data_IF_014391948101
#
_entry.id   IF_014391948101
#
_cell.length_a   1.000
_cell.length_b   1.000
_cell.length_c   1.000
_cell.angle_alpha   90.00
_cell.angle_beta   90.00
_cell.angle_gamma   90.00
#
_symmetry.space_group_name_H-M   'P 1'
#
loop_
_entity.id
_entity.type
_entity.pdbx_description
1 polymer ?
#
# COMPACT_ATOMS: atom_id res chain seq x y z
N UNK A 1 22.93 1.65 -7.48
CA UNK A 1 23.88 2.35 -8.38
C UNK A 1 23.23 3.77 -8.43
N UNK A 2 24.05 4.46 -9.02
CA UNK A 2 23.53 5.32 -9.77
C UNK A 2 24.46 5.72 -10.84
N UNK A 3 23.96 6.58 -11.62
CA UNK A 3 24.72 7.01 -13.41
C UNK A 3 26.02 7.82 -12.78
N UNK A 4 27.06 6.93 -13.62
CA UNK A 4 28.48 7.47 -13.06
C UNK A 4 28.82 9.25 -12.68
N UNK A 5 28.21 9.64 -13.73
CA UNK A 5 28.66 11.23 -14.05
C UNK A 5 27.83 11.97 -13.57
N UNK A 6 26.86 11.50 -12.28
CA UNK A 6 25.76 11.83 -11.95
C UNK A 6 26.45 13.30 -10.80
N UNK A 7 27.12 13.12 -9.82
CA UNK A 7 28.04 14.00 -9.13
C UNK A 7 28.58 14.92 -9.91
N UNK A 8 29.10 15.11 -10.83
CA UNK A 8 29.78 15.96 -11.79
C UNK A 8 28.52 17.13 -13.05
N UNK A 9 27.08 16.29 -12.75
CA UNK A 9 26.33 17.09 -13.16
C UNK A 9 26.16 17.89 -12.40
N UNK A 10 25.66 17.41 -11.26
CA UNK A 10 25.35 18.05 -10.24
C UNK A 10 26.07 19.32 -9.88
N UNK A 11 27.16 19.27 -9.53
CA UNK A 11 27.97 20.37 -9.23
C UNK A 11 28.33 21.29 -10.51
N UNK A 12 28.41 20.89 -11.77
CA UNK A 12 28.64 21.70 -12.90
C UNK A 12 27.05 22.89 -13.21
N UNK A 13 26.08 21.54 -12.90
CA UNK A 13 24.44 22.67 -12.81
C UNK A 13 24.06 23.39 -11.59
N UNK A 14 25.30 23.11 -10.36
CA UNK A 14 24.64 24.27 -9.00
C UNK A 14 23.46 23.39 -8.89
N UNK A 15 22.98 21.72 -8.83
CA UNK A 15 21.69 21.54 -8.61
C UNK A 15 21.68 21.19 -6.75
N UNK A 16 23.00 21.16 -6.04
CA UNK A 16 22.79 21.06 -4.78
C UNK A 16 22.66 22.41 -3.97
N UNK A 17 21.42 22.45 -3.40
CA UNK A 17 20.88 23.52 -2.47
C UNK A 17 21.98 23.30 -0.70
N UNK A 18 22.49 21.76 -0.74
CA UNK A 18 23.44 21.63 0.04
C UNK A 18 24.44 21.34 0.11
N UNK A 19 25.75 21.97 -0.10
CA UNK A 19 27.19 21.50 -0.64
C UNK A 19 28.14 20.23 0.43
N UNK A 20 27.16 20.36 1.37
CA UNK A 20 27.36 19.05 3.00
C UNK A 20 27.25 17.99 2.88
N UNK A 21 26.12 17.64 2.07
CA UNK A 21 25.58 16.44 1.78
C UNK A 21 25.46 16.02 0.71
N UNK A 22 24.70 14.82 -0.42
CA UNK A 22 24.44 14.66 -1.30
C UNK A 22 23.23 14.28 -1.11
N UNK A 23 21.91 14.45 -0.60
CA UNK A 23 20.35 14.21 -0.64
C UNK A 23 20.12 13.96 -2.00
N UNK A 24 19.51 13.33 -2.23
CA UNK A 24 18.75 12.29 -3.86
C UNK A 24 17.29 13.42 -3.99
N UNK A 25 16.80 13.09 -2.97
CA UNK A 25 15.49 13.91 -2.78
C UNK A 25 15.79 15.55 -2.29
N UNK A 26 16.10 15.89 -2.15
CA UNK A 26 17.13 17.47 -2.26
C UNK A 26 17.46 18.15 -3.35
N UNK A 27 17.81 17.26 -4.21
CA UNK A 27 18.55 17.96 -5.29
C UNK A 27 17.83 17.41 -6.38
N UNK A 28 17.11 16.50 -6.84
CA UNK A 28 16.38 16.24 -7.51
C UNK A 28 14.58 15.95 -7.72
N UNK A 29 14.28 16.13 -6.09
CA UNK A 29 12.97 15.91 -5.85
C UNK A 29 11.75 16.92 -5.64
N UNK A 30 11.00 17.05 -5.05
CA UNK A 30 9.89 17.87 -4.40
C UNK A 30 10.07 18.02 -2.91
N UNK A 31 9.24 19.13 -2.49
CA UNK A 31 9.50 19.41 -1.13
C UNK A 31 7.92 20.52 -1.34
N UNK A 32 6.99 20.46 -1.51
CA UNK A 32 5.46 21.55 -1.68
C UNK A 32 4.86 21.29 -0.99
N UNK A 33 3.93 22.30 -0.78
CA UNK A 33 2.25 21.85 0.25
C UNK A 33 1.74 20.41 0.39
N UNK A 34 1.57 20.54 -1.45
CA UNK A 34 0.93 18.88 -2.15
C UNK A 34 1.72 17.83 -1.69
N UNK A 35 2.97 17.61 -1.34
CA UNK A 35 3.70 16.44 -0.89
C UNK A 35 3.50 16.59 0.50
N UNK A 36 2.80 17.55 1.23
CA UNK A 36 2.82 17.36 2.77
C UNK A 36 0.77 16.79 3.07
N UNK A 37 0.40 16.74 2.24
CA UNK A 37 -1.33 16.73 2.24
C UNK A 37 -1.20 15.25 1.45
N UNK A 38 -0.37 14.87 0.32
CA UNK A 38 -0.66 13.87 -0.73
C UNK A 38 0.23 12.78 -0.50
N UNK A 39 1.58 13.05 0.28
CA UNK A 39 2.75 11.76 -0.36
C UNK A 39 3.48 11.56 1.30
N UNK A 40 3.71 12.38 2.11
CA UNK A 40 4.14 12.03 3.40
C UNK A 40 3.18 11.38 4.11
N UNK A 41 2.22 11.50 4.24
CA UNK A 41 1.16 11.25 5.63
C UNK A 41 1.47 9.63 5.25
N UNK A 42 1.03 9.41 3.59
CA UNK A 42 1.28 7.98 3.78
C UNK A 42 2.54 6.94 4.40
N UNK A 43 3.75 7.26 3.77
CA UNK A 43 4.90 7.48 4.47
C UNK A 43 5.19 7.60 5.84
N UNK A 44 4.39 8.26 6.41
CA UNK A 44 4.49 8.42 8.09
C UNK A 44 3.40 7.42 8.76
N UNK A 45 2.68 7.28 7.62
CA UNK A 45 1.36 6.03 9.02
C UNK A 45 1.71 4.59 8.39
N UNK A 46 2.71 4.46 7.77
CA UNK A 46 3.74 3.01 7.25
C UNK A 46 4.98 3.27 8.46
N UNK A 47 5.01 4.03 8.80
CA UNK A 47 6.61 4.36 10.12
C UNK A 47 5.70 4.93 11.23
N UNK A 48 4.35 5.17 11.37
CA UNK A 48 3.43 4.82 12.37
C UNK A 48 3.02 3.25 13.07
N UNK A 49 3.01 2.49 12.21
CA UNK A 49 2.78 0.93 12.32
C UNK A 49 4.06 0.43 12.41
N UNK A 50 4.96 0.44 11.63
CA UNK A 50 6.00 -0.34 12.25
C UNK A 50 7.32 0.01 13.09
N UNK A 51 7.28 1.48 13.34
CA UNK A 51 8.34 2.33 14.16
C UNK A 51 7.76 3.21 14.85
N UNK A 52 6.25 2.70 15.96
CA UNK A 52 5.43 3.34 16.55
C UNK A 52 6.53 4.39 17.71
N UNK A 53 7.68 4.30 17.99
CA UNK A 53 8.48 4.86 19.12
C UNK A 53 8.74 6.27 18.07
N UNK A 54 9.00 5.95 17.09
CA UNK A 54 9.11 7.69 15.91
C UNK A 54 8.54 8.77 16.19
N UNK A 55 8.30 9.65 16.74
CA UNK A 55 7.48 10.29 16.81
C UNK A 55 7.67 11.44 15.70
N UNK A 56 6.69 11.19 14.40
CA UNK A 56 6.30 11.95 13.60
C UNK A 56 5.40 12.90 13.38
N UNK A 57 5.07 14.06 12.22
CA UNK A 57 3.84 14.37 12.52
C UNK A 57 3.64 13.87 10.57
N UNK A 58 2.12 13.77 10.23
CA UNK A 58 2.16 13.18 8.89
C UNK A 58 2.19 14.35 7.96
N UNK A 59 2.64 15.53 8.02
CA UNK A 59 2.87 16.39 7.01
C UNK A 59 4.37 17.08 7.27
N UNK A 60 5.22 16.36 7.75
CA UNK A 60 6.74 16.37 8.06
C UNK A 60 7.34 16.26 6.33
N UNK A 61 8.38 17.08 6.02
CA UNK A 61 9.01 16.51 4.67
C UNK A 61 10.16 16.03 5.42
N UNK A 62 10.58 15.53 6.25
CA UNK A 62 11.69 15.11 6.65
C UNK A 62 11.51 13.48 7.23
N UNK A 63 10.84 12.91 6.51
CA UNK A 63 10.48 11.39 6.63
C UNK A 63 11.44 10.73 6.38
N UNK A 64 11.87 9.88 7.27
CA UNK A 64 13.15 8.85 6.71
C UNK A 64 13.00 8.08 5.56
N UNK A 65 14.08 7.83 4.76
CA UNK A 65 13.80 6.93 3.93
C UNK A 65 13.81 5.36 3.96
N UNK A 66 14.98 5.49 4.91
CA UNK A 66 15.50 4.07 5.56
C UNK A 66 14.74 4.26 7.05
N UNK A 67 14.38 2.68 7.38
CA UNK A 67 13.75 2.47 8.63
C UNK A 67 14.37 1.51 9.36
N UNK A 68 13.72 1.07 10.13
CA UNK A 68 14.33 0.11 11.35
C UNK A 68 13.06 -0.41 12.18
N UNK A 69 12.33 -1.41 11.42
CA UNK A 69 11.02 -1.93 12.45
C UNK A 69 11.30 -2.22 13.69
N UNK A 70 10.16 -1.62 14.05
CA UNK A 70 10.83 -2.79 16.02
C UNK A 70 10.04 -4.16 15.94
N UNK A 71 9.63 -4.92 15.14
CA UNK A 71 9.90 -5.88 14.56
C UNK A 71 9.77 -6.16 13.52
N UNK A 72 9.71 -8.14 13.24
CA UNK A 72 9.89 -8.66 12.07
C UNK A 72 8.61 -7.92 11.49
N UNK A 73 8.59 -7.61 9.89
CA UNK A 73 7.37 -7.58 9.20
C UNK A 73 7.07 -9.15 8.39
N UNK A 74 5.93 -9.15 8.54
CA UNK A 74 5.00 -10.32 8.05
C UNK A 74 4.15 -9.99 6.90
N UNK A 75 3.69 -11.09 5.82
CA UNK A 75 3.23 -10.38 4.85
C UNK A 75 1.89 -9.74 5.30
N UNK A 76 1.24 -10.11 6.12
CA UNK A 76 -0.40 -9.58 6.33
C UNK A 76 -0.29 -8.17 7.08
N UNK A 77 1.19 -8.04 7.85
CA UNK A 77 2.21 -6.46 7.73
C UNK A 77 1.79 -5.48 6.66
N UNK A 78 2.07 -6.05 5.95
CA UNK A 78 2.85 -5.49 4.40
C UNK A 78 1.11 -5.48 3.80
N UNK A 79 0.45 -6.49 3.79
CA UNK A 79 -1.13 -6.41 3.36
C UNK A 79 -2.17 -5.22 3.91
N UNK A 80 -1.58 -5.32 4.93
CA UNK A 80 -2.55 -4.32 6.38
C UNK A 80 -1.82 -2.47 5.54
N UNK A 81 -0.92 -2.40 5.51
CA UNK A 81 -0.26 -1.21 4.97
C UNK A 81 -0.93 -0.77 3.55
N UNK A 82 -0.69 -1.49 2.73
CA UNK A 82 -1.28 -1.46 1.53
C UNK A 82 -2.94 -1.03 1.68
N UNK A 83 -3.53 -2.08 2.46
CA UNK A 83 -5.11 -1.85 2.45
C UNK A 83 -5.77 -0.95 3.81
N UNK A 84 -4.53 0.45 4.27
CA UNK A 84 -4.87 1.32 5.06
C UNK A 84 -5.37 2.74 4.19
N UNK A 85 -5.94 2.96 5.47
CA UNK A 85 -6.44 4.86 5.33
C UNK A 85 -6.29 5.33 6.51
N UNK A 86 -5.25 4.99 7.02
CA UNK A 86 -4.69 6.02 8.35
C UNK A 86 -5.87 5.51 9.39
N UNK A 87 -6.18 4.25 9.69
CA UNK A 87 -6.99 3.43 10.28
C UNK A 87 -6.74 3.98 11.85
N UNK A 88 -7.50 4.16 12.75
CA UNK A 88 -7.10 4.45 14.38
C UNK A 88 -6.22 5.75 14.68
N UNK A 89 -6.46 6.70 13.35
CA UNK A 89 -6.47 7.98 13.54
C UNK A 89 -7.50 8.98 13.26
N UNK A 90 -7.15 10.41 13.16
CA UNK A 90 -8.58 11.43 13.44
C UNK A 90 -8.30 11.74 11.58
N UNK A 91 -7.70 11.13 10.99
CA UNK A 91 -7.74 11.14 9.27
C UNK A 91 -8.37 9.84 8.53
N UNK A 92 -8.60 9.12 9.36
CA UNK A 92 -9.38 7.86 9.06
C UNK A 92 -10.91 8.36 8.01
N UNK A 93 -11.35 8.21 6.88
CA UNK A 93 -12.18 8.73 6.22
C UNK A 93 -13.10 7.91 6.25
N UNK A 94 -13.21 6.63 6.88
CA UNK A 94 -14.45 5.52 6.59
C UNK A 94 -15.50 6.16 8.22
N UNK A 95 -15.34 7.03 9.10
CA UNK A 95 -16.24 7.32 9.87
C UNK A 95 -16.29 6.35 11.35
N UNK A 96 -14.82 5.84 11.84
CA UNK A 96 -14.82 5.56 12.38
C UNK A 96 -14.93 5.59 13.67
N UNK A 97 -15.13 4.73 14.54
CA UNK A 97 -14.32 5.83 16.75
C UNK A 97 -13.51 6.79 16.83
N UNK A 98 -12.50 6.24 15.90
CA UNK A 98 -11.11 6.87 16.19
C UNK A 98 -10.55 8.07 15.14
N UNK A 99 -12.20 8.05 14.17
CA UNK A 99 -12.22 9.07 12.89
C UNK A 99 -12.53 10.83 13.71
N UNK A 100 -11.82 11.40 13.13
CA UNK A 100 -11.73 12.94 13.57
C UNK A 100 -13.28 13.97 13.08
N UNK A 101 -13.01 15.32 13.05
CA UNK A 101 -13.65 15.98 12.27
C UNK A 101 -13.90 15.66 10.69
N UNK A 102 -15.10 16.11 9.73
CA UNK A 102 -14.59 15.82 8.41
C UNK A 102 -14.01 16.14 7.47
N UNK A 103 -13.69 17.50 8.15
CA UNK A 103 -12.15 18.59 7.52
C UNK A 103 -10.65 17.38 7.77
N UNK A 104 -10.72 16.76 8.86
CA UNK A 104 -9.52 16.04 9.44
C UNK A 104 -9.49 14.83 8.17
N UNK A 105 -10.53 14.05 8.26
CA UNK A 105 -11.17 13.15 7.18
C UNK A 105 -10.78 13.23 5.71
N UNK A 106 -11.11 14.12 5.62
CA UNK A 106 -10.59 14.97 3.99
C UNK A 106 -9.12 15.44 3.76
N UNK A 107 -8.65 15.31 5.05
CA UNK A 107 -7.22 16.37 4.92
C UNK A 107 -5.75 15.03 3.76
N UNK A 108 -5.91 13.94 3.95
CA UNK A 108 -4.88 13.78 3.56
C UNK A 108 -5.41 12.20 2.47
N UNK A 109 -4.77 11.85 1.24
CA UNK A 109 -4.97 11.03 0.53
C UNK A 109 -4.90 9.42 1.14
N UNK A 110 -5.60 8.35 1.43
CA UNK A 110 -5.47 7.60 1.84
C UNK A 110 -4.25 6.44 1.17
N UNK A 111 -3.90 5.52 1.62
CA UNK A 111 -2.92 4.37 0.94
C UNK A 111 -3.88 3.66 -0.24
N UNK A 112 -5.16 3.22 0.41
CA UNK A 112 -6.24 2.33 -0.33
C UNK A 112 -6.81 3.41 -0.89
N UNK A 113 -7.15 3.67 -2.08
CA UNK A 113 -8.26 4.59 -2.59
C UNK A 113 -9.67 3.29 -3.60
N UNK A 114 -10.57 4.25 -4.22
CA UNK A 114 -11.33 3.59 -4.96
C UNK A 114 -10.79 3.98 -6.60
N UNK A 115 -9.77 4.27 -6.89
CA UNK A 115 -9.00 4.13 -8.20
C UNK A 115 -7.97 2.95 -7.95
N UNK A 116 -7.74 2.18 -6.83
CA UNK A 116 -7.07 0.97 -6.73
C UNK A 116 -7.33 -0.07 -7.69
N UNK A 117 -6.33 -0.06 -8.78
CA UNK A 117 -6.76 -1.21 -9.82
C UNK A 117 -6.29 -2.61 -9.07
N UNK A 118 -4.77 -3.09 -8.74
CA UNK A 118 -4.16 -4.20 -8.50
C UNK A 118 -2.67 -3.48 -7.81
N UNK A 119 -2.71 -4.31 -6.78
CA UNK A 119 -1.61 -4.41 -5.83
C UNK A 119 -1.02 -5.82 -5.73
N UNK A 120 0.27 -5.72 -5.81
CA UNK A 120 1.00 -6.93 -5.55
C UNK A 120 2.18 -6.83 -4.06
N UNK A 121 2.50 -7.78 -3.67
CA UNK A 121 3.51 -8.17 -3.00
C UNK A 121 4.27 -9.07 -3.48
N UNK A 122 5.91 -8.96 -3.47
CA UNK A 122 6.63 -10.05 -4.08
C UNK A 122 7.41 -10.56 -3.19
N UNK A 123 7.41 -11.94 -2.79
CA UNK A 123 7.70 -12.66 -1.64
C UNK A 123 9.01 -13.49 -1.95
N UNK A 124 10.61 -13.65 -2.07
CA UNK A 124 10.85 -14.67 -2.20
C UNK A 124 11.13 -15.21 -0.56
N UNK A 125 11.16 -16.27 -0.57
CA UNK A 125 10.77 -17.49 0.56
C UNK A 125 12.63 -18.18 0.12
N UNK A 126 13.55 -18.07 1.70
CA UNK A 126 14.49 -18.98 1.79
C UNK A 126 14.48 -20.17 1.71
N UNK A 127 13.97 -20.61 2.75
CA UNK A 127 13.76 -21.77 3.24
C UNK A 127 13.28 -22.83 2.53
N UNK A 128 13.06 -23.01 1.37
CA UNK A 128 12.21 -23.57 0.32
C UNK A 128 12.52 -24.29 -1.12
N UNK A 129 12.34 -25.32 -1.11
CA UNK A 129 13.28 -25.69 -2.83
C UNK A 129 12.97 -24.33 -4.19
N UNK A 130 13.96 -23.55 -4.39
CA UNK A 130 14.05 -23.01 -5.42
C UNK A 130 12.77 -22.37 -6.49
N UNK A 131 12.22 -23.55 -7.12
CA UNK A 131 11.24 -23.73 -8.10
C UNK A 131 10.01 -23.43 -7.18
N UNK A 132 9.66 -23.03 -5.26
CA UNK A 132 8.92 -22.54 -4.76
C UNK A 132 9.12 -21.30 -4.12
N UNK A 133 10.29 -20.46 -4.73
CA UNK A 133 10.98 -20.04 -3.45
C UNK A 133 9.54 -18.44 -3.44
N UNK A 134 9.83 -17.86 -5.20
CA UNK A 134 9.13 -16.68 -5.18
C UNK A 134 7.40 -16.96 -5.32
N UNK A 135 6.81 -16.06 -4.45
CA UNK A 135 5.56 -15.86 -4.43
C UNK A 135 4.88 -14.51 -4.65
N UNK A 136 3.87 -13.93 -5.93
CA UNK A 136 3.32 -12.88 -5.77
C UNK A 136 2.09 -13.20 -5.02
N UNK A 137 1.78 -12.38 -4.14
CA UNK A 137 0.46 -11.73 -3.33
C UNK A 137 -0.44 -10.77 -4.17
N UNK A 138 -1.41 -11.16 -4.84
CA UNK A 138 -1.85 -10.63 -5.70
C UNK A 138 -3.20 -9.94 -5.48
N UNK A 139 -3.39 -8.47 -5.28
CA UNK A 139 -5.01 -8.08 -5.00
C UNK A 139 -5.45 -7.56 -6.39
N UNK A 140 -6.48 -7.26 -6.31
CA UNK A 140 -7.86 -6.52 -7.52
C UNK A 140 -8.78 -6.30 -6.78
N UNK A 141 -8.94 -4.16 -7.71
CA UNK A 141 -9.94 -3.43 -7.16
C UNK A 141 -9.36 -3.04 -5.42
N UNK A 142 -9.98 -2.65 -4.85
CA UNK A 142 -9.83 -1.73 -4.08
C UNK A 142 -9.79 -2.68 -2.54
N UNK A 143 -8.63 -2.37 -2.31
CA UNK A 143 -7.76 -3.14 -1.48
C UNK A 143 -8.05 -3.91 0.33
N UNK A 144 -9.25 -2.47 0.68
CA UNK A 144 -10.12 -2.74 2.40
C UNK A 144 -10.72 -3.44 1.78
N UNK A 145 -11.33 -4.02 0.78
CA UNK A 145 -12.48 -5.22 0.71
C UNK A 145 -11.95 -6.38 -0.19
N UNK A 146 -11.15 -6.56 -0.88
CA UNK A 146 -10.47 -7.78 -1.09
C UNK A 146 -9.24 -8.66 -0.92
N UNK A 147 -8.91 -9.94 -1.02
CA UNK A 147 -8.00 -10.24 -0.31
C UNK A 147 -6.67 -10.11 -1.31
N UNK A 148 -5.44 -10.45 -0.23
CA UNK A 148 -4.35 -10.98 -1.52
C UNK A 148 -4.66 -12.42 -1.51
N UNK A 149 -3.99 -12.57 -2.75
CA UNK A 149 -4.02 -13.54 -3.34
C UNK A 149 -2.45 -14.82 -3.60
N UNK A 150 -2.12 -15.59 -2.41
CA UNK A 150 -0.62 -16.35 -3.04
C UNK A 150 -0.46 -16.97 -4.49
N UNK A 151 0.49 -16.81 -5.41
CA UNK A 151 0.70 -16.95 -6.36
C UNK A 151 2.19 -17.40 -6.79
N UNK A 152 2.17 -18.94 -6.69
CA UNK A 152 3.72 -19.01 -7.40
C UNK A 152 4.17 -18.66 -8.55
N UNK A 153 4.85 -17.94 -8.55
CA UNK A 153 5.42 -17.84 -9.73
C UNK A 153 6.03 -18.52 -11.18
N UNK A 154 6.22 -19.50 -10.46
CA UNK A 154 6.65 -20.81 -11.80
C UNK A 154 5.87 -21.35 -12.08
N UNK A 155 4.87 -20.34 -12.90
CA UNK A 155 3.59 -21.36 -13.35
C UNK A 155 4.13 -20.81 -15.03
N UNK A 156 3.39 -21.66 -15.78
CA UNK A 156 2.84 -21.25 -17.83
C UNK A 156 2.36 -20.63 -17.77
N UNK A 157 1.13 -20.74 -16.78
CA UNK A 157 -0.25 -19.87 -16.76
C UNK A 157 -1.08 -19.54 -15.57
N UNK A 158 -1.74 -18.62 -15.19
CA UNK A 158 -2.43 -18.15 -14.28
C UNK A 158 -3.90 -18.49 -14.54
N UNK A 159 -4.95 -18.28 -13.02
CA UNK A 159 -6.20 -18.86 -13.40
C UNK A 159 -7.03 -18.19 -14.28
N UNK A 160 -8.26 -19.02 -14.71
CA UNK A 160 -8.79 -18.23 -15.54
C UNK A 160 -9.36 -16.73 -15.20
N UNK A 161 -9.87 -16.92 -13.47
CA UNK A 161 -10.69 -15.85 -13.21
C UNK A 161 -9.38 -14.53 -12.57
N UNK A 162 -8.30 -14.75 -12.88
CA UNK A 162 -7.28 -13.85 -12.92
C UNK A 162 -6.48 -13.50 -14.11
N UNK A 163 -6.31 -14.13 -14.85
CA UNK A 163 -6.49 -13.65 -16.59
C UNK A 163 -7.53 -12.93 -16.93
N UNK A 164 -8.30 -13.02 -16.69
CA UNK A 164 -9.65 -12.64 -17.64
C UNK A 164 -10.12 -10.89 -16.98
N UNK A 165 -9.89 -9.91 -17.71
CA UNK A 165 -10.24 -7.91 -17.03
C UNK A 165 -10.52 -7.39 -18.27
N UNK A 166 -11.72 -7.95 -18.79
CA UNK A 166 -11.94 -7.19 -20.08
C UNK A 166 -13.08 -6.45 -19.86
N UNK A 167 -13.02 -5.08 -21.17
CA UNK A 167 -13.88 -4.18 -20.62
C UNK A 167 -15.45 -4.68 -20.52
N UNK A 168 -16.02 -5.81 -20.66
CA UNK A 168 -17.54 -6.29 -20.32
C UNK A 168 -17.71 -6.21 -19.09
N UNK A 169 -17.11 -6.21 -17.65
CA UNK A 169 -17.94 -6.32 -16.56
C UNK A 169 -18.54 -7.06 -16.10
N UNK A 170 -17.39 -8.20 -16.01
CA UNK A 170 -18.40 -9.72 -15.40
C UNK A 170 -17.68 -10.41 -14.61
N UNK A 171 -18.05 -9.87 -13.10
CA UNK A 171 -17.99 -10.42 -11.91
C UNK A 171 -18.17 -11.69 -11.88
N UNK A 172 -18.60 -12.41 -12.39
CA UNK A 172 -19.17 -14.22 -12.31
C UNK A 172 -17.40 -14.73 -13.01
N UNK A 173 -16.91 -14.17 -13.89
CA UNK A 173 -15.47 -14.69 -14.51
C UNK A 173 -14.01 -13.78 -14.65
N UNK A 174 -14.83 -12.70 -13.52
CA UNK A 174 -13.29 -11.83 -13.64
C UNK A 174 -13.51 -11.59 -12.11
N UNK A 175 -12.23 -11.73 -11.27
CA UNK A 175 -11.40 -11.67 -9.86
C UNK A 175 -11.09 -9.84 -9.89
N UNK A 176 -11.11 -9.30 -11.13
CA UNK A 176 -10.89 -7.86 -10.64
C UNK A 176 -12.17 -7.38 -10.57
N UNK A 177 -13.42 -7.42 -11.73
CA UNK A 177 -14.51 -7.58 -11.90
C UNK A 177 -15.50 -7.41 -10.31
N UNK A 178 -14.89 -8.58 -10.07
CA UNK A 178 -15.98 -8.84 -8.64
C UNK A 178 -15.90 -8.06 -7.62
N UNK A 179 -14.33 -8.03 -7.42
CA UNK A 179 -13.34 -7.28 -6.12
C UNK A 179 -14.44 -5.80 -6.68
N UNK A 180 -14.16 -5.24 -7.97
CA UNK A 180 -14.81 -3.62 -8.47
C UNK A 180 -16.18 -3.55 -7.75
N UNK A 181 -17.13 -4.73 -7.89
CA UNK A 181 -18.54 -4.78 -7.72
C UNK A 181 -18.68 -5.06 -6.19
N UNK A 182 -17.87 -5.58 -5.67
CA UNK A 182 -17.62 -5.43 -3.95
C UNK A 182 -17.65 -4.19 -3.63
N UNK A 183 -16.68 -3.30 -4.01
CA UNK A 183 -16.59 -2.22 -3.86
C UNK A 183 -17.51 -0.90 -4.05
N UNK A 184 -18.09 -1.07 -4.61
CA UNK A 184 -19.43 -0.16 -4.97
C UNK A 184 -20.68 -0.51 -4.02
N UNK A 185 -20.41 -2.05 -3.81
CA UNK A 185 -21.85 -2.34 -2.87
C UNK A 185 -21.28 -1.86 -1.31
N UNK A 186 -20.49 -2.46 -0.59
CA UNK A 186 -20.29 -2.16 0.27
C UNK A 186 -19.60 -0.57 0.65
N UNK A 187 -18.58 0.09 -0.03
CA UNK A 187 -18.47 1.92 0.26
C UNK A 187 -19.62 2.94 0.95
N UNK A 188 -20.42 2.66 -0.06
CA UNK A 188 -22.08 3.26 0.92
C UNK A 188 -22.52 2.89 1.74
N UNK A 189 -22.32 2.16 2.51
CA UNK A 189 -22.96 1.09 3.56
C UNK A 189 -21.91 0.37 4.46
N UNK A 190 -20.38 1.12 4.56
CA UNK A 190 -19.24 1.01 4.81
C UNK A 190 -19.52 0.22 6.33
N UNK A 191 -20.44 0.77 6.96
CA UNK A 191 -20.44 0.34 8.60
C UNK A 191 -21.41 -1.05 8.55
N UNK A 192 -22.30 -1.26 7.58
CA UNK A 192 -22.97 -1.89 7.12
C UNK A 192 -22.39 -3.24 7.12
N UNK A 193 -21.08 -3.46 6.28
CA UNK A 193 -20.73 -4.46 5.49
C UNK A 193 -19.34 -5.29 6.04
N UNK A 194 -18.37 -3.57 6.15
CA UNK A 194 -17.05 -3.65 6.86
C UNK A 194 -16.36 -5.07 7.46
N UNK A 195 -17.52 -5.36 8.63
CA UNK A 195 -17.49 -6.56 9.90
C UNK A 195 -17.43 -8.25 9.10
N UNK A 196 -18.54 -7.89 7.81
CA UNK A 196 -18.91 -9.32 7.43
C UNK A 196 -17.70 -9.77 6.39
N UNK A 197 -17.26 -8.48 5.41
CA UNK A 197 -16.33 -8.58 4.77
C UNK A 197 -14.62 -9.39 5.01
N UNK A 198 -14.35 -8.24 6.67
CA UNK A 198 -12.89 -8.70 6.98
C UNK A 198 -13.25 -10.25 7.56
N UNK A 199 -14.33 -10.48 8.18
CA UNK A 199 -14.16 -12.15 8.51
C UNK A 199 -14.22 -12.84 8.12
N UNK A 200 -15.33 -12.46 6.48
CA UNK A 200 -14.52 -14.07 5.56
C UNK A 200 -13.36 -13.66 5.41
N UNK A 201 -12.69 -12.90 4.98
CA UNK A 201 -11.55 -12.62 4.28
C UNK A 201 -10.66 -13.46 5.08
N UNK A 202 -10.83 -13.27 6.25
CA UNK A 202 -9.79 -13.78 7.51
C UNK A 202 -10.19 -15.13 7.78
N UNK A 203 -11.18 -15.48 7.65
CA UNK A 203 -11.73 -17.59 8.02
C UNK A 203 -11.43 -17.97 6.43
N UNK A 204 -11.60 -17.56 5.27
CA UNK A 204 -10.56 -18.20 3.82
C UNK A 204 -9.03 -18.29 4.34
N UNK A 205 -8.56 -17.45 4.84
CA UNK A 205 -7.12 -17.25 5.07
C UNK A 205 -6.83 -18.47 5.95
N UNK A 206 -7.34 -18.54 7.16
CA UNK A 206 -7.22 -19.37 8.32
C UNK A 206 -7.25 -20.85 6.85
N UNK A 207 -8.37 -21.33 6.67
CA UNK A 207 -8.88 -22.45 5.72
C UNK A 207 -7.62 -22.54 4.98
N UNK A 208 -7.13 -21.98 4.03
CA UNK A 208 -5.90 -22.06 3.38
C UNK A 208 -4.75 -22.23 4.22
N UNK A 209 -4.17 -22.35 4.68
CA UNK A 209 -3.60 -23.09 5.90
C UNK A 209 -3.57 -23.98 6.83
N UNK A 210 -4.86 -24.92 6.99
CA UNK A 210 -5.27 -26.06 7.19
C UNK A 210 -5.22 -26.96 6.22
#
# INVERSE_FOLDING_TARGET
MYAPQIKDFVEKYHLNPDPQTFNFRNIFGTQDEADAYYNTPRSWYGQKLFTPSLKQEPTSQKIPFIQRAEKKIAVEDVEYFLSSHYNGTPYDPTGTYASGTPEEQRKFRSIALDRNQSSCILQIRNDVPAQYAAIQWINFGFYCYSPYVPFFTNISDTPAKYKYATDDTQPDKSAYWLNKLLEVIVEPRYHEFINDVVCKIKLEKIKSHL
#
